data_IF_819305030396
#
_entry.id   IF_819305030396
#
_cell.length_a   1.000
_cell.length_b   1.000
_cell.length_c   1.000
_cell.angle_alpha   90.00
_cell.angle_beta   90.00
_cell.angle_gamma   90.00
#
_symmetry.space_group_name_H-M   'P 1'
#
loop_
_entity.id
_entity.type
_entity.pdbx_description
1 polymer ?
#
# COMPACT_ATOMS: atom_id res chain seq x y z
N UNK A 1 -2.00 -14.85 -3.35
CA UNK A 1 -3.31 -14.61 -2.62
C UNK A 1 -4.08 -13.60 -3.07
N UNK A 2 -5.36 -13.31 -2.79
CA UNK A 2 -5.87 -12.13 -3.20
C UNK A 2 -7.63 -11.49 -1.95
N UNK A 3 -7.85 -10.46 -2.17
CA UNK A 3 -8.95 -10.45 -1.50
C UNK A 3 -10.29 -9.47 -1.99
N UNK A 4 -11.89 -9.64 -1.53
CA UNK A 4 -12.56 -9.31 -2.45
C UNK A 4 -12.51 -7.75 -1.94
N UNK A 5 -12.95 -6.68 -2.50
CA UNK A 5 -12.84 -5.40 -1.80
C UNK A 5 -14.41 -5.23 -1.29
N UNK A 6 -15.44 -6.13 -1.41
CA UNK A 6 -16.40 -6.31 -0.27
C UNK A 6 -15.94 -6.75 1.28
N UNK A 7 -14.73 -7.28 1.31
CA UNK A 7 -14.51 -8.29 2.18
C UNK A 7 -13.09 -7.33 3.17
N UNK A 8 -12.02 -6.76 1.77
CA UNK A 8 -11.35 -5.62 2.67
C UNK A 8 -12.42 -4.63 3.37
N UNK A 9 -13.55 -3.92 2.71
CA UNK A 9 -14.36 -3.19 3.19
C UNK A 9 -14.25 -3.45 4.70
N UNK A 10 -15.05 -4.70 4.99
CA UNK A 10 -15.45 -4.98 6.36
C UNK A 10 -14.12 -5.15 7.59
N UNK A 11 -13.13 -4.82 6.96
CA UNK A 11 -11.63 -5.41 7.70
C UNK A 11 -11.13 -3.59 8.09
N UNK A 12 -11.35 -2.50 7.56
CA UNK A 12 -10.86 -1.27 7.07
C UNK A 12 -10.34 -0.65 8.87
N UNK A 13 -11.58 -1.38 9.90
CA UNK A 13 -11.06 -0.70 10.82
C UNK A 13 -10.64 -1.53 11.92
N UNK A 14 -10.43 -2.27 11.63
CA UNK A 14 -9.02 -3.40 12.35
C UNK A 14 -7.80 -3.23 12.70
N UNK A 15 -7.56 -2.72 13.61
CA UNK A 15 -6.08 -2.49 14.08
C UNK A 15 -4.77 -3.50 13.62
N UNK A 16 -5.18 -4.37 13.20
CA UNK A 16 -4.03 -5.52 12.75
C UNK A 16 -3.97 -5.08 10.88
N UNK A 17 -4.70 -4.31 10.43
CA UNK A 17 -4.71 -4.74 8.79
C UNK A 17 -3.71 -3.24 8.49
N UNK A 18 -2.75 -3.85 7.93
CA UNK A 18 -2.05 -2.91 7.08
C UNK A 18 -2.05 -3.16 5.48
N UNK A 19 -2.57 -1.73 4.94
CA UNK A 19 -3.17 -1.79 3.12
C UNK A 19 -1.77 -0.77 3.02
N UNK A 20 -1.04 -1.56 2.04
CA UNK A 20 0.38 -0.98 1.26
C UNK A 20 -0.11 -0.62 0.06
N UNK A 21 0.13 1.06 -0.65
CA UNK A 21 -0.03 1.16 -1.55
C UNK A 21 1.49 0.86 -2.54
N UNK A 22 1.28 0.56 -3.44
CA UNK A 22 2.79 0.37 -4.05
C UNK A 22 2.95 1.07 -5.18
N UNK A 23 2.27 1.80 -5.55
CA UNK A 23 2.08 3.04 -6.67
C UNK A 23 2.93 3.94 -6.03
N UNK A 24 2.96 5.12 -7.32
CA UNK A 24 4.23 5.71 -7.38
C UNK A 24 3.81 7.34 -5.93
N UNK A 25 4.37 7.88 -5.79
CA UNK A 25 3.90 8.72 -4.61
C UNK A 25 3.22 9.58 -5.15
N UNK A 26 3.21 9.88 -6.14
CA UNK A 26 2.57 11.12 -7.10
C UNK A 26 0.72 10.28 -6.96
N UNK A 27 0.85 9.26 -7.52
CA UNK A 27 -0.52 8.52 -7.77
C UNK A 27 -1.24 8.80 -6.42
N UNK A 28 -0.73 8.21 -5.66
CA UNK A 28 -0.99 7.87 -3.78
C UNK A 28 -1.39 9.58 -3.25
N UNK A 29 -0.81 10.80 -3.64
CA UNK A 29 -1.28 11.51 -3.44
C UNK A 29 -2.24 12.78 -3.87
N UNK A 30 -2.76 12.28 -5.36
CA UNK A 30 -3.72 12.64 -5.97
C UNK A 30 -5.07 11.74 -5.34
N UNK A 31 -5.12 10.42 -4.45
CA UNK A 31 -5.48 9.55 -3.68
C UNK A 31 -5.88 8.25 -3.77
N UNK A 32 -5.68 7.53 -2.42
CA UNK A 32 -5.91 6.21 -2.29
C UNK A 32 -6.82 6.01 -1.15
N UNK A 33 -6.80 4.85 -0.85
CA UNK A 33 -7.52 3.84 0.28
C UNK A 33 -7.04 4.90 1.26
N UNK A 34 -8.40 4.98 2.52
CA UNK A 34 -8.08 5.94 3.82
C UNK A 34 -7.66 5.27 4.26
N UNK A 35 -6.32 5.14 5.20
CA UNK A 35 -5.49 4.71 5.86
C UNK A 35 -4.42 3.71 5.56
N UNK A 36 -3.83 3.79 4.08
CA UNK A 36 -3.35 3.32 3.46
C UNK A 36 -2.09 4.11 3.60
N UNK A 37 -0.83 2.99 3.93
CA UNK A 37 0.37 3.71 3.72
C UNK A 37 1.48 3.45 2.51
N UNK A 38 1.77 4.36 1.97
CA UNK A 38 2.50 4.42 0.54
C UNK A 38 3.98 3.80 0.83
N UNK A 39 4.09 2.41 -0.14
CA UNK A 39 5.38 2.25 -0.55
C UNK A 39 6.66 2.30 -1.81
N UNK A 40 6.67 3.22 -2.54
CA UNK A 40 7.08 3.62 -3.65
C UNK A 40 8.22 2.93 -3.96
N UNK A 41 8.02 2.12 -4.64
CA UNK A 41 8.94 0.76 -4.61
C UNK A 41 9.64 1.10 -5.83
N UNK A 42 9.69 2.07 -7.09
CA UNK A 42 10.57 2.74 -7.32
C UNK A 42 11.51 3.14 -6.52
N UNK A 43 11.41 3.76 -5.99
CA UNK A 43 12.28 4.78 -5.34
C UNK A 43 13.04 3.65 -4.50
N UNK A 44 12.57 2.65 -3.71
CA UNK A 44 13.65 1.64 -3.54
C UNK A 44 14.63 0.81 -4.57
N UNK A 45 14.49 0.88 -5.36
CA UNK A 45 15.52 0.16 -6.77
C UNK A 45 16.74 0.76 -6.67
N UNK A 46 17.03 1.32 -5.73
CA UNK A 46 18.42 2.53 -5.97
C UNK A 46 19.22 2.00 -4.69
N UNK A 47 18.93 1.14 -3.49
CA UNK A 47 19.31 0.57 -2.45
C UNK A 47 19.54 -0.61 -3.00
N UNK A 48 20.89 -0.71 -3.69
CA UNK A 48 21.14 -2.51 -4.03
C UNK A 48 21.77 -3.04 -2.66
N UNK A 49 21.09 -4.14 -2.60
CA UNK A 49 21.10 -5.23 -1.45
C UNK A 49 21.75 -6.44 -1.85
N UNK A 50 22.85 -6.04 -2.96
CA UNK A 50 23.57 -7.43 -3.47
C UNK A 50 24.34 -7.47 -1.87
N UNK A 51 24.87 -8.63 -1.91
CA UNK A 51 25.62 -8.63 -0.31
C UNK A 51 27.03 -8.04 -1.03
#
# INVERSE_FOLDING_TARGET
MLISTTDLAKQLTNPNLIVIDTRSFKDYSHGHIPGSVNLDLFAYHWFDTTP
#
